data_IF_731264119682
#
_entry.id   IF_731264119682
#
_cell.length_a   1.000
_cell.length_b   1.000
_cell.length_c   1.000
_cell.angle_alpha   90.00
_cell.angle_beta   90.00
_cell.angle_gamma   90.00
#
_symmetry.space_group_name_H-M   'P 1'
#
loop_
_entity.id
_entity.type
_entity.pdbx_description
1 polymer ?
#
# COMPACT_ATOMS: atom_id res chain seq x y z
N UNK A 1 -8.12 -7.01 0.43
CA UNK A 1 -7.12 -6.94 -1.01
C UNK A 1 -5.69 -6.77 -0.08
N UNK A 2 -4.23 -7.67 -0.31
CA UNK A 2 -3.74 -7.97 0.53
C UNK A 2 -3.47 -8.76 1.64
N UNK A 3 -4.61 -9.77 1.24
CA UNK A 3 -5.06 -10.61 2.30
C UNK A 3 -3.61 -11.78 3.05
N UNK A 4 -2.86 -12.00 1.80
CA UNK A 4 -1.76 -13.21 2.48
C UNK A 4 -2.02 -13.96 2.60
N UNK A 5 -1.46 -15.01 3.74
CA UNK A 5 -2.26 -15.81 3.87
C UNK A 5 -3.53 -15.92 5.01
N UNK A 6 -4.47 -15.18 4.93
CA UNK A 6 -5.85 -15.43 5.13
C UNK A 6 -5.93 -14.73 6.85
N UNK A 7 -4.57 -14.53 7.48
CA UNK A 7 -4.76 -14.21 8.73
C UNK A 7 -5.58 -13.13 9.57
N UNK A 8 -5.58 -11.91 8.94
CA UNK A 8 -6.47 -10.49 8.90
C UNK A 8 -7.88 -10.74 8.84
N UNK A 9 -7.86 -11.85 7.72
CA UNK A 9 -9.55 -12.26 7.33
C UNK A 9 -10.09 -13.22 8.49
N UNK A 10 -9.18 -13.88 8.76
CA UNK A 10 -9.73 -15.06 10.01
C UNK A 10 -10.05 -14.17 11.24
N UNK A 11 -9.54 -13.64 11.23
CA UNK A 11 -9.23 -12.33 12.94
C UNK A 11 -11.08 -11.61 12.57
N UNK A 12 -11.21 -10.76 11.32
CA UNK A 12 -12.15 -10.06 11.60
C UNK A 12 -13.32 -10.70 11.37
N UNK A 13 -13.37 -12.05 10.74
CA UNK A 13 -14.59 -12.83 10.67
C UNK A 13 -14.75 -13.97 11.81
N UNK A 14 -13.68 -14.10 12.51
CA UNK A 14 -14.03 -14.78 13.94
C UNK A 14 -14.86 -13.75 14.78
N UNK A 15 -13.78 -12.28 14.98
CA UNK A 15 -14.68 -11.22 16.00
C UNK A 15 -16.01 -11.51 15.62
N UNK A 16 -16.30 -10.45 14.15
CA UNK A 16 -17.68 -11.04 13.80
C UNK A 16 -18.82 -11.77 14.26
N UNK A 17 -18.31 -13.32 14.21
CA UNK A 17 -19.04 -14.38 14.60
C UNK A 17 -19.29 -14.28 16.16
N UNK A 18 -18.19 -13.86 16.69
CA UNK A 18 -18.61 -13.39 18.68
C UNK A 18 -19.23 -12.36 18.89
N UNK A 19 -19.29 -11.45 18.00
CA UNK A 19 -20.03 -9.72 18.28
C UNK A 19 -20.81 -9.25 17.94
N UNK A 20 -20.97 -9.57 16.74
CA UNK A 20 -21.88 -8.77 15.48
C UNK A 20 -22.20 -9.44 14.81
N UNK A 21 -22.80 -10.91 14.65
CA UNK A 21 -23.75 -11.91 13.96
C UNK A 21 -24.60 -11.31 12.89
N UNK A 22 -25.33 -10.39 13.47
CA UNK A 22 -26.27 -9.76 12.81
C UNK A 22 -25.69 -9.24 11.26
N UNK A 23 -24.16 -8.25 11.33
CA UNK A 23 -23.32 -7.98 10.60
C UNK A 23 -22.70 -9.15 10.01
N UNK A 24 -21.96 -10.05 10.56
CA UNK A 24 -21.59 -11.52 9.55
C UNK A 24 -22.75 -11.83 8.48
N UNK A 25 -24.11 -12.05 8.48
CA UNK A 25 -25.17 -12.29 8.16
C UNK A 25 -25.05 -11.61 7.10
N UNK A 26 -25.27 -10.24 6.99
CA UNK A 26 -25.28 -9.13 5.96
C UNK A 26 -24.05 -8.96 5.51
N UNK A 27 -23.10 -9.84 5.53
CA UNK A 27 -21.69 -9.69 4.79
C UNK A 27 -21.47 -10.82 3.60
N UNK A 28 -20.55 -10.58 2.51
CA UNK A 28 -19.67 -11.13 2.16
C UNK A 28 -18.59 -10.33 1.89
N UNK A 29 -17.63 -11.67 2.44
CA UNK A 29 -15.76 -11.11 2.77
C UNK A 29 -15.48 -11.61 1.16
N UNK A 30 -14.82 -10.58 0.50
CA UNK A 30 -14.37 -10.67 -0.78
C UNK A 30 -12.98 -10.64 -0.49
N UNK A 31 -11.98 -11.60 -0.84
CA UNK A 31 -10.77 -11.64 -0.89
C UNK A 31 -10.31 -11.83 -2.84
N UNK A 32 -9.49 -10.44 -3.26
CA UNK A 32 -8.54 -10.00 -4.34
C UNK A 32 -7.72 -11.18 -4.29
N UNK A 33 -7.34 -12.19 -4.94
CA UNK A 33 -5.90 -12.63 -4.62
C UNK A 33 -5.76 -13.32 -5.81
N UNK A 34 -5.09 -12.65 -7.04
CA UNK A 34 -4.62 -13.71 -8.23
C UNK A 34 -3.86 -15.13 -8.55
N UNK A 35 -3.25 -15.57 -6.71
CA UNK A 35 -2.11 -16.27 -6.97
C UNK A 35 -2.97 -17.78 -6.36
N UNK A 36 -3.00 -18.76 -7.20
CA UNK A 36 -3.44 -20.09 -6.71
C UNK A 36 -3.32 -20.39 -5.27
N UNK A 37 -1.76 -20.40 -4.79
CA UNK A 37 -0.71 -20.80 -4.27
C UNK A 37 -1.28 -20.17 -3.06
N UNK A 38 -1.41 -18.46 -3.22
CA UNK A 38 -1.78 -17.88 -1.83
C UNK A 38 -3.62 -18.44 -1.54
N UNK A 39 -4.42 -18.43 -1.94
CA UNK A 39 -5.84 -19.26 -2.35
C UNK A 39 -5.80 -19.85 -1.34
N UNK A 40 -4.88 -21.26 -1.43
CA UNK A 40 -4.80 -22.44 -1.00
C UNK A 40 -4.80 -22.10 0.27
N UNK A 41 -4.12 -21.25 0.85
CA UNK A 41 -3.22 -21.12 1.85
C UNK A 41 -4.47 -20.75 2.58
N UNK A 42 -5.83 -19.66 2.67
CA UNK A 42 -6.23 -18.67 2.76
C UNK A 42 -7.35 -19.29 2.60
N UNK A 43 -8.02 -20.77 1.86
CA UNK A 43 -9.13 -21.75 1.74
C UNK A 43 -8.80 -22.43 2.96
N UNK A 44 -8.01 -22.96 3.31
CA UNK A 44 -7.55 -23.73 4.31
C UNK A 44 -7.98 -23.00 5.49
N UNK A 45 -7.63 -22.07 6.04
CA UNK A 45 -7.12 -21.27 7.31
C UNK A 45 -9.02 -20.72 7.13
N UNK A 46 -9.28 -20.44 6.20
CA UNK A 46 -10.98 -19.39 6.08
C UNK A 46 -11.90 -20.74 6.20
N UNK A 47 -11.36 -22.36 6.19
CA UNK A 47 -12.62 -22.94 6.17
C UNK A 47 -14.05 -23.20 7.15
N UNK A 48 -13.90 -22.70 8.45
CA UNK A 48 -14.77 -22.02 9.31
C UNK A 48 -15.88 -21.02 8.81
N UNK A 49 -15.43 -20.45 7.64
CA UNK A 49 -15.95 -19.14 7.03
C UNK A 49 -16.33 -19.14 5.66
N UNK A 50 -16.48 -21.00 5.50
CA UNK A 50 -16.29 -21.16 3.65
C UNK A 50 -17.58 -20.45 3.15
N UNK A 51 -18.54 -20.11 3.65
CA UNK A 51 -19.87 -19.70 2.93
C UNK A 51 -19.95 -18.55 2.93
N UNK A 52 -19.13 -17.73 3.39
CA UNK A 52 -18.72 -16.36 3.91
C UNK A 52 -17.93 -15.52 2.97
N UNK A 53 -16.88 -16.17 2.36
CA UNK A 53 -15.88 -15.88 1.36
C UNK A 53 -15.53 -16.16 0.04
N UNK A 54 -15.55 -15.13 -0.73
CA UNK A 54 -15.20 -15.35 -1.87
C UNK A 54 -13.68 -14.80 -2.32
N UNK A 55 -13.41 -15.36 -3.73
CA UNK A 55 -11.99 -15.26 -4.12
C UNK A 55 -12.30 -14.97 -5.62
N UNK A 56 -11.40 -13.61 -5.96
CA UNK A 56 -11.36 -12.92 -7.60
C UNK A 56 -10.02 -13.11 -7.54
N UNK A 57 -10.24 -12.92 -8.74
CA UNK A 57 -8.33 -12.54 -10.01
C UNK A 57 -8.18 -10.71 -9.76
N UNK A 58 -9.44 -9.96 -9.96
CA UNK A 58 -9.29 -8.57 -9.81
C UNK A 58 -9.84 -7.60 -8.98
N UNK A 59 -9.74 -6.82 -8.83
CA UNK A 59 -10.97 -5.79 -8.16
C UNK A 59 -12.08 -5.46 -9.37
N UNK A 60 -11.60 -5.62 -10.56
CA UNK A 60 -12.36 -5.07 -11.58
C UNK A 60 -13.60 -6.16 -11.46
N UNK A 61 -13.05 -7.12 -11.38
CA UNK A 61 -14.14 -8.81 -11.02
C UNK A 61 -15.45 -8.21 -10.33
N UNK A 62 -15.47 -7.60 -9.19
CA UNK A 62 -16.29 -7.26 -8.15
C UNK A 62 -17.77 -6.69 -8.87
N UNK A 63 -18.37 -6.84 -8.02
CA UNK A 63 -19.52 -5.90 -8.29
C UNK A 63 -19.37 -4.83 -7.36
N UNK A 64 -20.53 -3.68 -8.02
CA UNK A 64 -20.51 -2.24 -7.38
C UNK A 64 -21.15 -2.79 -5.67
N UNK A 65 -20.05 -2.43 -4.44
CA UNK A 65 -19.80 -2.73 -3.26
C UNK A 65 -20.50 -1.40 -2.29
N UNK A 66 -21.17 -1.92 -1.43
CA UNK A 66 -21.65 -1.07 -0.13
C UNK A 66 -21.17 -1.63 0.58
N UNK A 67 -19.99 -1.21 1.39
CA UNK A 67 -19.06 -1.26 2.37
C UNK A 67 -18.07 -1.01 2.62
N UNK A 68 -16.65 -1.66 3.39
CA UNK A 68 -15.79 -1.07 3.34
C UNK A 68 -14.43 -2.16 2.36
N UNK A 69 -13.99 -1.35 1.28
CA UNK A 69 -12.81 -2.13 0.96
C UNK A 69 -11.40 -1.70 1.08
N UNK A 70 -10.66 -2.91 1.75
CA UNK A 70 -9.51 -2.73 2.04
C UNK A 70 -8.01 -2.69 1.86
N UNK A 71 -6.89 -2.44 1.95
CA UNK A 71 -5.42 -3.09 1.72
C UNK A 71 -4.66 -2.89 3.13
N UNK A 72 -4.14 -4.00 3.20
CA UNK A 72 -2.77 -4.25 3.66
C UNK A 72 -1.41 -4.26 3.07
N UNK A 73 -0.44 -3.84 2.67
CA UNK A 73 0.99 -4.04 2.13
C UNK A 73 0.54 -4.46 1.12
N UNK A 74 -0.21 -3.58 0.52
CA UNK A 74 -0.34 -3.69 -1.27
C UNK A 74 -0.28 -2.70 -2.40
N UNK A 75 0.01 -1.86 -1.62
CA UNK A 75 0.27 -0.58 -2.81
C UNK A 75 2.02 -0.46 -2.40
N UNK A 76 2.72 -1.11 -2.08
CA UNK A 76 4.35 -1.14 -1.81
C UNK A 76 4.87 -2.20 -2.82
N UNK A 77 3.76 -3.48 -3.07
CA UNK A 77 4.34 -4.59 -3.75
C UNK A 77 3.93 -3.99 -5.16
N UNK A 78 3.18 -3.41 -5.65
CA UNK A 78 3.05 -2.90 -7.36
C UNK A 78 3.97 -2.59 -7.53
N UNK A 79 4.87 -2.90 -9.26
CA UNK A 79 5.62 -2.16 -10.23
C UNK A 79 5.66 -0.85 -9.88
N UNK A 80 6.87 0.15 -10.07
CA UNK A 80 7.10 1.36 -10.19
C UNK A 80 8.25 1.33 -11.40
N UNK A 81 8.04 2.80 -11.96
CA UNK A 81 8.92 3.57 -12.64
C UNK A 81 9.73 3.98 -11.50
N UNK A 82 11.28 3.81 -11.71
CA UNK A 82 12.15 4.63 -11.11
C UNK A 82 12.56 5.56 -11.67
N UNK A 83 12.75 6.63 -11.42
CA UNK A 83 12.67 8.33 -12.00
C UNK A 83 14.13 8.82 -10.98
N UNK A 84 15.27 9.44 -11.87
CA UNK A 84 16.12 9.90 -11.80
C UNK A 84 15.81 11.51 -12.28
N UNK A 85 17.10 12.37 -11.25
CA UNK A 85 17.05 13.80 -11.41
C UNK A 85 18.31 13.93 -12.35
N UNK A 86 18.52 14.44 -13.26
CA UNK A 86 19.42 15.35 -14.21
C UNK A 86 19.40 16.70 -13.91
N UNK A 87 20.75 17.02 -12.77
CA UNK A 87 21.03 18.59 -12.88
C UNK A 87 21.50 19.45 -13.50
N UNK A 88 22.76 18.71 -14.85
CA UNK A 88 22.51 19.22 -15.71
C UNK A 88 21.73 19.43 -16.91
N UNK A 89 20.65 18.66 -17.22
CA UNK A 89 19.72 18.78 -17.98
C UNK A 89 18.48 19.57 -17.52
N UNK A 90 18.54 19.83 -15.85
CA UNK A 90 17.34 20.08 -15.85
C UNK A 90 15.83 19.65 -15.47
N UNK A 91 15.86 18.17 -15.80
CA UNK A 91 15.06 17.48 -16.08
C UNK A 91 14.97 15.52 -15.58
N UNK A 92 14.15 15.05 -15.67
CA UNK A 92 13.95 13.59 -15.42
C UNK A 92 13.92 12.61 -16.06
N UNK A 93 14.99 11.93 -16.09
CA UNK A 93 15.23 10.62 -17.04
C UNK A 93 14.51 9.32 -16.05
N UNK A 94 14.87 8.25 -16.75
CA UNK A 94 14.02 6.99 -16.19
C UNK A 94 15.14 6.01 -16.00
N UNK A 95 15.22 4.97 -14.83
CA UNK A 95 16.13 4.22 -14.47
C UNK A 95 15.83 2.96 -15.35
N UNK A 96 16.45 2.18 -16.31
CA UNK A 96 15.93 1.38 -17.11
C UNK A 96 17.13 0.18 -16.60
N UNK A 97 16.69 -1.29 -16.75
CA UNK A 97 17.75 -1.99 -16.49
C UNK A 97 17.83 -3.08 -18.04
N UNK A 98 19.28 -3.19 -18.05
CA UNK A 98 20.53 -3.50 -19.40
C UNK A 98 20.67 -4.53 -18.29
N UNK A 99 21.58 -4.93 -19.44
CA UNK A 99 22.52 -6.49 -19.60
C UNK A 99 23.84 -6.14 -19.46
N UNK A 100 25.04 -6.17 -18.89
CA UNK A 100 26.40 -6.02 -19.10
C UNK A 100 27.58 -6.67 -18.06
N UNK A 101 28.08 -6.83 -17.94
CA UNK A 101 29.27 -7.70 -17.57
C UNK A 101 28.62 -8.93 -16.81
N UNK A 102 28.48 -9.49 -17.60
CA UNK A 102 27.34 -11.19 -17.20
C UNK A 102 26.64 -10.60 -15.73
N UNK A 103 25.92 -9.34 -15.42
CA UNK A 103 25.06 -9.33 -14.45
C UNK A 103 24.06 -7.94 -15.19
N UNK A 104 23.06 -7.76 -14.27
CA UNK A 104 21.96 -7.01 -14.94
C UNK A 104 22.35 -5.06 -13.87
N UNK A 105 22.44 -4.66 -14.81
CA UNK A 105 22.68 -2.84 -14.29
C UNK A 105 21.67 -1.67 -14.79
N UNK A 106 21.88 -1.18 -13.78
CA UNK A 106 20.89 0.41 -13.90
C UNK A 106 21.66 1.28 -15.34
N UNK A 107 20.62 1.85 -16.25
CA UNK A 107 20.81 2.75 -17.19
C UNK A 107 19.93 3.66 -16.96
N UNK A 108 20.33 5.07 -16.95
CA UNK A 108 19.77 6.29 -17.35
C UNK A 108 19.11 6.07 -18.81
N UNK A 109 17.80 6.01 -18.91
CA UNK A 109 17.39 6.95 -20.49
C UNK A 109 16.59 7.75 -20.41
N UNK A 110 16.64 8.18 -21.72
CA UNK A 110 15.88 10.24 -21.75
C UNK A 110 14.42 9.14 -21.58
N UNK A 111 13.66 10.18 -21.46
CA UNK A 111 12.55 9.60 -21.34
C UNK A 111 11.23 10.85 -21.76
N UNK A 112 11.75 11.54 -22.20
CA UNK A 112 11.00 13.20 -22.79
C UNK A 112 9.45 12.74 -22.88
N UNK A 113 9.56 12.02 -23.75
CA UNK A 113 7.43 11.58 -24.19
C UNK A 113 6.77 10.56 -23.17
N UNK A 114 7.83 10.05 -21.91
CA UNK A 114 7.12 8.94 -21.19
C UNK A 114 5.73 9.61 -20.25
N UNK A 115 5.06 8.45 -20.35
CA UNK A 115 3.46 8.61 -19.87
C UNK A 115 3.72 8.28 -17.92
N UNK A 116 4.98 8.36 -17.64
CA UNK A 116 4.83 8.69 -16.11
C UNK A 116 4.81 10.36 -16.04
N UNK A 117 5.23 11.09 -16.96
CA UNK A 117 5.43 12.81 -16.78
C UNK A 117 4.40 12.98 -16.26
N UNK A 118 3.47 12.83 -16.16
CA UNK A 118 2.23 13.26 -16.03
C UNK A 118 1.83 13.07 -14.43
N UNK A 119 2.59 12.00 -13.75
CA UNK A 119 2.13 11.68 -12.53
C UNK A 119 3.30 12.71 -11.34
N UNK A 120 4.51 13.11 -12.33
CA UNK A 120 5.11 13.95 -11.45
C UNK A 120 4.21 15.34 -10.80
N UNK A 121 4.57 15.98 -9.73
CA UNK A 121 4.13 16.89 -9.12
C UNK A 121 4.88 18.31 -9.71
N UNK A 122 4.09 19.32 -9.93
CA UNK A 122 4.74 20.41 -10.53
C UNK A 122 6.06 20.79 -9.02
N UNK A 123 6.70 20.13 -8.59
CA UNK A 123 7.75 21.23 -7.21
C UNK A 123 8.04 22.66 -8.33
N UNK A 124 8.26 23.33 -6.75
CA UNK A 124 8.95 24.79 -7.38
C UNK A 124 10.84 24.47 -7.95
N UNK A 125 10.52 25.47 -8.51
CA UNK A 125 12.28 25.69 -9.09
C UNK A 125 12.79 25.46 -8.15
N UNK A 126 13.07 26.45 -7.07
CA UNK A 126 13.90 26.43 -5.80
C UNK A 126 13.87 25.04 -5.33
N UNK A 127 13.16 23.96 -5.23
CA UNK A 127 13.42 22.30 -4.52
C UNK A 127 14.35 21.98 -5.83
N UNK A 128 13.68 21.98 -6.86
CA UNK A 128 14.32 21.07 -8.06
C UNK A 128 15.96 21.61 -8.17
N UNK A 129 16.21 23.23 -7.52
CA UNK A 129 17.62 23.41 -8.03
C UNK A 129 18.71 22.93 -6.57
N UNK A 130 18.10 22.63 -5.45
CA UNK A 130 19.01 21.51 -4.35
C UNK A 130 18.92 20.33 -4.21
N UNK A 131 17.95 19.45 -5.28
CA UNK A 131 17.90 18.14 -5.52
C UNK A 131 19.81 17.70 -5.86
N UNK A 132 19.85 16.67 -5.44
CA UNK A 132 21.32 16.09 -5.77
C UNK A 132 21.01 15.62 -7.07
N UNK A 133 22.15 15.65 -8.37
CA UNK A 133 22.17 14.97 -9.45
C UNK A 133 22.08 13.25 -9.13
N UNK A 134 21.31 12.80 -9.71
CA UNK A 134 20.70 11.59 -9.94
C UNK A 134 20.11 10.97 -8.85
N UNK A 135 19.25 12.03 -7.76
CA UNK A 135 18.25 11.66 -7.03
C UNK A 135 17.11 11.14 -7.93
N UNK A 136 16.82 10.10 -7.13
CA UNK A 136 15.87 8.59 -7.42
C UNK A 136 14.30 8.98 -6.52
N UNK A 137 13.32 8.80 -6.96
CA UNK A 137 12.34 7.99 -6.83
C UNK A 137 11.43 7.76 -7.37
N UNK A 138 10.11 7.06 -7.18
CA UNK A 138 9.22 5.76 -7.53
C UNK A 138 7.87 6.28 -7.96
N UNK A 139 8.01 6.09 -8.85
CA UNK A 139 5.94 6.19 -9.42
C UNK A 139 5.02 5.18 -9.82
N UNK A 140 4.79 4.37 -8.98
CA UNK A 140 3.79 3.43 -8.98
C UNK A 140 2.09 3.79 -10.14
N UNK A 141 2.12 3.77 -10.93
CA UNK A 141 0.82 3.89 -11.56
C UNK A 141 -0.04 2.50 -11.87
N UNK A 142 0.41 1.81 -11.54
CA UNK A 142 -0.18 0.28 -11.35
C UNK A 142 -1.16 0.57 -10.18
N UNK A 143 -0.38 0.72 -8.88
CA UNK A 143 -0.96 1.20 -7.43
C UNK A 143 -2.35 2.08 -7.64
N UNK A 144 -2.19 3.38 -7.89
CA UNK A 144 -2.68 4.35 -8.57
C UNK A 144 -3.93 3.70 -9.29
N UNK A 145 -3.95 3.04 -10.15
CA UNK A 145 -5.28 2.46 -11.24
C UNK A 145 -5.98 1.53 -10.63
N UNK A 146 -5.17 0.72 -9.77
CA UNK A 146 -6.07 -0.60 -8.30
C UNK A 146 -6.63 0.27 -7.96
N UNK A 147 -6.45 1.66 -7.19
CA UNK A 147 -6.82 1.81 -6.46
C UNK A 147 -8.45 3.02 -7.07
N UNK A 148 -7.90 3.58 -8.11
CA UNK A 148 -9.20 3.73 -8.78
C UNK A 148 -10.08 3.07 -9.17
N UNK A 149 -9.27 1.91 -9.92
CA UNK A 149 -10.24 0.67 -9.50
C UNK A 149 -11.42 0.82 -8.31
N UNK A 150 -10.69 0.22 -7.30
CA UNK A 150 -11.60 -0.07 -6.11
C UNK A 150 -12.28 1.28 -5.90
N UNK A 151 -12.06 2.48 -5.96
CA UNK A 151 -12.78 3.75 -6.02
C UNK A 151 -14.18 3.56 -7.01
N UNK A 152 -14.02 2.69 -8.06
CA UNK A 152 -15.42 2.87 -9.48
C UNK A 152 -16.40 1.71 -8.32
N UNK A 153 -15.42 0.74 -7.74
CA UNK A 153 -16.56 -0.65 -7.17
C UNK A 153 -17.40 0.25 -5.73
N UNK A 154 -16.51 1.47 -5.33
CA UNK A 154 -17.48 1.62 -4.25
C UNK A 154 -18.58 2.66 -4.30
N UNK A 155 -19.84 2.22 -4.06
CA UNK A 155 -21.26 3.03 -4.38
C UNK A 155 -21.42 3.61 -3.02
N UNK A 156 -21.36 2.96 -1.55
CA UNK A 156 -21.19 3.50 -0.60
C UNK A 156 -19.95 3.17 0.72
N UNK A 157 -19.56 3.63 1.02
CA UNK A 157 -18.69 3.54 2.46
C UNK A 157 -17.32 3.99 2.19
N UNK A 158 -16.50 2.73 3.09
CA UNK A 158 -14.79 3.26 2.61
C UNK A 158 -13.77 2.42 2.20
N UNK A 159 -12.89 3.04 1.64
CA UNK A 159 -11.79 2.36 0.70
C UNK A 159 -10.60 2.78 1.90
N UNK A 160 -9.73 1.96 2.66
CA UNK A 160 -8.90 2.26 3.03
C UNK A 160 -7.28 1.62 2.90
N UNK A 161 -6.14 1.82 3.16
CA UNK A 161 -4.61 1.68 2.98
C UNK A 161 -4.03 1.31 4.02
N UNK A 162 -3.51 0.42 4.60
CA UNK A 162 -2.65 0.92 5.37
C UNK A 162 -1.32 0.03 4.30
N UNK A 163 -0.54 1.02 4.36
CA UNK A 163 1.27 0.78 3.81
C UNK A 163 2.28 1.08 4.33
N UNK A 164 3.50 1.39 4.22
CA UNK A 164 4.82 1.61 4.37
C UNK A 164 4.94 3.10 3.50
N UNK A 165 5.03 4.36 3.95
CA UNK A 165 4.79 4.88 3.08
C UNK A 165 5.29 6.41 2.94
N UNK A 166 4.64 7.24 2.12
CA UNK A 166 5.05 8.92 2.05
C UNK A 166 3.72 9.72 1.35
N UNK A 167 3.57 10.84 2.28
CA UNK A 167 2.48 11.64 1.55
C UNK A 167 2.56 12.62 1.00
N UNK A 168 1.86 13.84 0.30
CA UNK A 168 2.48 14.78 -0.38
C UNK A 168 3.22 15.57 -0.03
N UNK A 169 3.57 15.37 1.55
CA UNK A 169 4.59 16.45 2.11
C UNK A 169 5.86 16.13 2.33
N UNK A 170 5.68 14.77 1.90
CA UNK A 170 7.11 14.23 2.30
C UNK A 170 7.51 13.71 0.70
N UNK A 171 7.49 14.39 -0.08
CA UNK A 171 7.83 14.00 -1.20
C UNK A 171 8.19 15.35 -2.34
N UNK A 172 9.78 15.27 -3.18
CA UNK A 172 10.48 14.34 -2.41
C UNK A 172 10.90 14.05 -1.27
N UNK A 173 11.52 12.68 -0.90
CA UNK A 173 12.05 12.76 -0.04
C UNK A 173 13.85 13.21 0.73
N UNK A 174 14.22 14.10 1.36
CA UNK A 174 15.40 14.90 1.16
C UNK A 174 16.11 13.71 1.69
N UNK A 175 15.61 12.81 2.77
CA UNK A 175 16.43 12.20 3.70
C UNK A 175 16.95 10.37 2.78
N UNK A 176 16.54 10.42 1.46
CA UNK A 176 16.13 9.19 0.90
C UNK A 176 16.77 9.62 -0.93
N UNK A 177 17.79 10.12 -1.25
CA UNK A 177 18.21 10.61 -2.64
C UNK A 177 18.19 9.19 -3.60
N UNK A 178 18.15 7.79 -2.93
CA UNK A 178 18.52 7.15 -4.25
C UNK A 178 16.90 6.52 -4.33
N UNK A 179 15.67 6.73 -3.82
CA UNK A 179 14.47 6.23 -3.56
C UNK A 179 14.36 5.31 -2.67
N UNK A 180 13.29 5.04 -2.69
CA UNK A 180 12.83 3.77 -1.91
C UNK A 180 12.33 2.38 -1.85
N UNK A 181 13.30 1.75 -3.34
CA UNK A 181 13.29 0.68 -3.61
C UNK A 181 14.19 -0.02 -3.03
N UNK A 182 13.80 -1.44 -2.25
CA UNK A 182 14.55 -2.12 -1.74
C UNK A 182 14.25 -3.61 -1.60
N UNK A 183 15.19 -4.90 -1.69
CA UNK A 183 15.40 -6.00 -2.02
C UNK A 183 15.10 -6.35 -0.27
N UNK A 184 14.42 -7.55 -0.26
CA UNK A 184 14.52 -8.35 1.26
C UNK A 184 14.43 -9.56 0.53
N UNK A 185 15.41 -10.20 1.26
CA UNK A 185 15.54 -12.01 1.22
C UNK A 185 15.53 -12.86 3.29
N UNK A 186 14.88 -13.60 3.71
CA UNK A 186 15.04 -14.17 4.40
C UNK A 186 15.44 -12.98 5.63
N UNK A 187 14.13 -11.87 5.86
CA UNK A 187 14.11 -11.10 6.63
C UNK A 187 15.32 -10.13 6.78
N UNK A 188 15.52 -10.17 5.94
CA UNK A 188 17.16 -9.25 5.56
C UNK A 188 16.93 -8.32 4.50
N UNK A 189 17.48 -6.95 4.92
CA UNK A 189 17.45 -6.12 3.50
C UNK A 189 18.84 -6.41 2.18
N UNK A 190 18.35 -6.46 1.05
CA UNK A 190 19.45 -6.44 0.19
C UNK A 190 19.28 -5.12 -0.69
N UNK A 191 20.96 -5.13 -0.63
CA UNK A 191 21.33 -3.38 -1.29
C UNK A 191 20.96 -3.58 -2.47
N UNK A 192 21.29 -4.90 -3.04
CA UNK A 192 21.12 -5.26 -4.63
C UNK A 192 19.96 -5.65 -4.93
N UNK A 193 19.34 -4.81 -5.54
CA UNK A 193 17.72 -5.49 -6.06
C UNK A 193 18.08 -5.73 -7.24
N UNK A 194 19.05 -5.85 -7.74
CA UNK A 194 18.68 -6.72 -9.62
C UNK A 194 19.76 -7.70 -9.33
N UNK A 195 20.63 -8.56 -7.73
CA UNK A 195 20.75 -9.63 -7.84
C UNK A 195 19.73 -10.93 -7.86
N UNK A 196 19.62 -11.64 -8.39
CA UNK A 196 19.20 -12.91 -8.08
C UNK A 196 17.85 -12.80 -8.39
N UNK A 197 17.32 -12.37 -9.61
CA UNK A 197 15.49 -12.33 -10.07
C UNK A 197 15.05 -13.42 -9.51
N UNK A 198 13.59 -13.47 -8.95
CA UNK A 198 12.81 -14.49 -8.04
C UNK A 198 12.73 -14.83 -7.37
N UNK A 199 14.23 -15.03 -6.33
CA UNK A 199 14.91 -15.15 -4.77
C UNK A 199 14.94 -14.10 -4.06
N UNK A 200 14.23 -13.04 -4.29
CA UNK A 200 14.02 -11.91 -3.19
C UNK A 200 13.01 -10.74 -3.46
N UNK A 201 12.05 -10.42 -2.37
CA UNK A 201 10.98 -9.81 -2.30
C UNK A 201 11.61 -8.11 -3.19
N UNK A 202 11.18 -7.64 -3.65
CA UNK A 202 11.12 -6.14 -4.25
C UNK A 202 10.39 -4.99 -3.78
N UNK A 203 10.30 -4.23 -3.08
CA UNK A 203 9.13 -3.23 -2.68
C UNK A 203 9.58 -1.63 -2.42
N UNK A 204 8.58 -0.85 -3.09
CA UNK A 204 9.11 0.88 -2.68
C UNK A 204 7.51 1.36 -2.05
N UNK A 205 8.11 2.18 -1.32
CA UNK A 205 7.23 2.59 -0.29
C UNK A 205 6.16 3.42 -0.93
N UNK A 206 4.75 3.94 -0.41
CA UNK A 206 3.94 3.62 -0.91
C UNK A 206 3.67 4.95 -1.49
N UNK A 207 3.41 5.35 -2.78
CA UNK A 207 2.85 7.31 -2.96
C UNK A 207 1.66 7.07 -2.56
N UNK A 208 1.34 7.38 -1.12
CA UNK A 208 -0.14 7.82 -0.85
C UNK A 208 -0.41 8.75 -1.70
N UNK A 209 0.61 10.14 -2.20
CA UNK A 209 -0.35 11.59 -2.83
C UNK A 209 -1.07 11.13 -4.21
N UNK A 210 -0.09 9.66 -4.83
CA UNK A 210 -0.37 9.87 -5.93
C UNK A 210 -1.72 8.74 -5.46
N UNK A 211 -1.88 8.14 -4.94
CA UNK A 211 -3.18 7.10 -4.51
C UNK A 211 -3.99 7.79 -4.40
N UNK A 212 -4.34 9.12 -3.01
CA UNK A 212 -4.95 9.50 -2.71
C UNK A 212 -6.23 10.40 -3.98
N UNK A 213 -4.91 11.14 -4.90
CA UNK A 213 -5.12 11.38 -5.81
C UNK A 213 -5.83 10.73 -6.82
N UNK A 214 -5.67 9.58 -6.80
CA UNK A 214 -6.46 8.52 -8.17
C UNK A 214 -7.77 8.27 -7.57
N UNK A 215 -8.16 8.15 -6.36
CA UNK A 215 -9.48 8.15 -5.54
C UNK A 215 -10.10 9.55 -5.46
N UNK A 216 -9.60 10.57 -5.50
CA UNK A 216 -10.47 11.22 -6.00
C UNK A 216 -10.57 11.91 -7.19
N UNK A 217 -9.75 12.01 -8.33
CA UNK A 217 -10.26 11.90 -9.41
C UNK A 217 -11.65 10.51 -9.90
N UNK A 218 -11.85 9.46 -9.16
CA UNK A 218 -12.64 8.74 -9.23
C UNK A 218 -13.97 9.10 -8.34
N UNK A 219 -13.74 10.06 -7.18
CA UNK A 219 -14.94 10.65 -7.44
C UNK A 219 -14.86 10.44 -5.34
N UNK A 220 -14.02 9.94 -5.14
CA UNK A 220 -14.08 9.24 -3.46
C UNK A 220 -13.99 10.87 -2.63
N UNK A 221 -13.99 11.16 -1.76
CA UNK A 221 -13.68 11.95 -0.62
C UNK A 221 -12.63 11.84 0.43
N UNK A 222 -11.99 12.31 0.89
CA UNK A 222 -10.08 11.98 1.62
C UNK A 222 -10.81 12.22 2.73
N UNK A 223 -11.30 11.22 4.07
CA UNK A 223 -11.63 11.35 5.24
C UNK A 223 -9.85 11.95 6.23
N UNK A 224 -9.11 10.84 5.87
CA UNK A 224 -8.30 10.96 6.71
C UNK A 224 -7.16 10.41 6.03
N UNK A 225 -5.80 11.40 6.49
CA UNK A 225 -4.51 10.72 5.90
C UNK A 225 -3.90 10.66 6.91
N UNK A 226 -3.55 9.81 7.62
CA UNK A 226 -2.63 9.78 9.39
C UNK A 226 -1.42 8.68 9.44
N UNK A 227 -0.83 8.81 10.30
CA UNK A 227 0.09 7.62 10.97
C UNK A 227 -0.85 6.48 11.35
N UNK A 228 -0.60 5.01 11.13
CA UNK A 228 -0.92 3.80 11.72
C UNK A 228 -0.88 4.37 13.17
N UNK A 229 -0.02 4.80 14.04
CA UNK A 229 -0.09 4.86 15.06
C UNK A 229 -1.48 5.91 15.97
N UNK A 230 -1.81 6.96 15.19
CA UNK A 230 -2.61 7.84 15.01
C UNK A 230 -4.03 7.00 14.96
N UNK A 231 -4.17 6.54 14.01
CA UNK A 231 -5.12 5.90 13.74
C UNK A 231 -5.90 4.09 14.63
N UNK A 232 -4.82 3.66 15.15
CA UNK A 232 -4.82 2.70 15.73
C UNK A 232 -5.39 3.05 17.08
N UNK A 233 -4.21 4.05 17.71
CA UNK A 233 -4.64 4.48 18.98
C UNK A 233 -6.37 4.99 18.93
N UNK A 234 -6.62 5.98 17.94
CA UNK A 234 -7.79 6.18 18.03
C UNK A 234 -9.18 4.75 18.18
N UNK A 235 -9.10 4.13 17.35
CA UNK A 235 -10.04 2.71 17.00
C UNK A 235 -10.02 1.99 18.30
N UNK A 236 -8.79 2.07 19.12
CA UNK A 236 -8.64 0.98 20.77
C UNK A 236 -8.89 2.34 21.76
N UNK A 237 -8.93 3.90 21.41
CA UNK A 237 -9.77 4.67 22.12
C UNK A 237 -11.34 4.70 22.28
N UNK A 238 -12.08 4.60 20.95
CA UNK A 238 -13.35 4.00 20.57
C UNK A 238 -14.34 2.53 21.48
N UNK A 239 -13.26 1.80 20.95
CA UNK A 239 -13.68 0.23 21.08
C UNK A 239 -13.76 0.23 23.03
N UNK A 240 -12.71 0.66 23.65
CA UNK A 240 -12.80 1.10 24.97
C UNK A 240 -13.73 1.50 25.70
N UNK A 241 -14.36 3.00 24.74
CA UNK A 241 -15.55 3.33 25.17
C UNK A 241 -17.02 2.40 24.45
N UNK A 242 -16.94 1.79 24.13
CA UNK A 242 -18.09 1.07 22.97
C UNK A 242 -18.32 -0.69 23.45
N UNK A 243 -16.97 -0.81 23.71
CA UNK A 243 -16.88 -2.25 24.56
C UNK A 243 -15.49 -2.51 25.64
N UNK A 244 -15.43 -1.72 26.59
CA UNK A 244 -14.67 -2.16 27.77
C UNK A 244 -13.81 -3.38 27.85
N UNK A 245 -14.57 -4.48 27.99
CA UNK A 245 -14.36 -5.48 28.08
C UNK A 245 -13.18 -6.38 26.92
N UNK A 246 -13.33 -5.76 25.68
CA UNK A 246 -12.79 -6.35 24.42
C UNK A 246 -11.33 -5.53 24.54
N UNK A 247 -11.69 -3.82 24.99
CA UNK A 247 -9.98 -3.31 24.89
C UNK A 247 -9.09 -3.88 26.39
N UNK A 248 -9.86 -4.24 27.45
CA UNK A 248 -9.09 -4.71 28.46
C UNK A 248 -8.16 -6.00 27.91
N UNK A 249 -8.83 -7.12 26.82
CA UNK A 249 -8.33 -8.61 26.75
C UNK A 249 -7.29 -8.33 25.46
N UNK A 250 -7.54 -7.09 24.67
CA UNK A 250 -5.86 -6.29 23.82
C UNK A 250 -4.65 -6.72 24.57
N UNK A 251 -3.50 -7.55 23.98
CA UNK A 251 -2.19 -7.38 24.61
C UNK A 251 -1.57 -6.52 24.19
N UNK A 252 -1.23 -5.41 25.06
CA UNK A 252 -1.05 -4.07 25.03
C UNK A 252 0.73 -4.24 24.50
N UNK A 253 1.05 -5.24 24.74
CA UNK A 253 2.42 -5.40 23.85
C UNK A 253 2.41 -5.33 22.50
N UNK A 254 1.67 -6.28 21.97
CA UNK A 254 1.19 -5.95 20.44
C UNK A 254 0.62 -4.66 19.96
N UNK A 255 -0.01 -3.68 20.62
CA UNK A 255 -0.64 -2.47 20.53
C UNK A 255 0.47 -1.59 20.57
N UNK A 256 1.91 -1.89 21.39
CA UNK A 256 2.51 -0.97 21.48
C UNK A 256 4.02 -1.25 20.02
N UNK A 257 3.83 -2.78 19.60
CA UNK A 257 4.65 -2.97 18.65
C UNK A 257 4.10 -2.16 17.16
N UNK A 258 2.81 -2.26 16.92
CA UNK A 258 2.23 -1.81 16.30
C UNK A 258 1.86 -0.05 16.06
N UNK A 259 1.83 0.36 17.24
CA UNK A 259 1.63 1.81 17.31
C UNK A 259 2.48 2.94 17.86
N UNK A 260 4.26 1.86 18.53
CA UNK A 260 5.53 2.51 18.64
C UNK A 260 5.96 3.61 17.69
N UNK A 261 6.56 4.76 17.46
CA UNK A 261 7.28 5.93 16.38
C UNK A 261 8.38 5.14 15.86
N UNK A 262 8.81 4.30 16.70
CA UNK A 262 10.34 3.61 15.89
C UNK A 262 10.22 2.71 15.49
N UNK A 263 8.91 1.76 15.50
CA UNK A 263 8.81 0.62 14.76
C UNK A 263 7.39 1.06 13.25
N UNK A 264 6.44 -0.10 13.73
CA UNK A 264 5.51 0.70 12.19
C UNK A 264 4.58 1.34 12.50
N UNK A 265 4.45 2.48 13.65
CA UNK A 265 3.75 3.76 14.56
C UNK A 265 3.45 4.74 13.24
N UNK A 266 4.87 5.13 12.93
CA UNK A 266 5.22 6.16 12.74
C UNK A 266 5.24 5.68 10.72
N UNK A 267 6.32 5.02 10.22
CA UNK A 267 6.20 4.78 9.07
C UNK A 267 5.37 4.37 7.97
N UNK A 268 4.31 3.47 9.09
CA UNK A 268 2.92 3.02 8.33
C UNK A 268 2.43 4.43 8.27
N UNK A 269 1.63 4.56 6.99
CA UNK A 269 0.18 5.87 7.21
C UNK A 269 -1.18 5.03 6.73
N UNK A 270 -2.00 5.17 6.53
CA UNK A 270 -3.33 5.15 6.57
C UNK A 270 -3.58 6.12 5.88
N UNK A 271 -4.57 5.83 4.87
CA UNK A 271 -5.33 6.53 4.13
C UNK A 271 -6.68 5.70 4.05
N UNK A 272 -7.84 6.73 4.44
CA UNK A 272 -9.06 6.66 4.06
C UNK A 272 -9.97 7.27 3.84
N UNK A 273 -10.60 6.91 2.43
CA UNK A 273 -11.63 7.47 1.42
C UNK A 273 -12.92 6.95 1.71
N UNK A 274 -14.09 7.95 1.35
CA UNK A 274 -15.59 7.75 0.84
C UNK A 274 -15.98 8.13 0.31
N UNK A 275 -17.29 7.13 0.10
CA UNK A 275 -18.18 7.77 -0.74
C UNK A 275 -19.60 7.43 0.00
#
# INVERSE_FOLDING_TARGET
AGAHDGTLAHDILTWLAENDEALLESLTYNIVEPSARRRAWQTKRLAKFEQKVEWVDSIAALPEIRGVIFSNELLDAFPVHRIGWSQAKRDWFEWSVTWGNDSFCWAGVDAADAAWRVLLPAWPSELLDVLPDQYSTELPPAAAGWWSEAAKRLTKGRLVAFDYGHGPDDWPAANQPDGTVRGYRDQKRIDDVLADPGKQDITAHANFGLTKRAGEAAGLATEQFISQERFLNGAFANLLRESPALGQAIDVRQLQTLTHPAHMGQPFRVLVQSR
#
